data_IF_319263123985
#
_entry.id   IF_319263123985
#
_cell.length_a   1.000
_cell.length_b   1.000
_cell.length_c   1.000
_cell.angle_alpha   90.00
_cell.angle_beta   90.00
_cell.angle_gamma   90.00
#
_symmetry.space_group_name_H-M   'P 1'
#
loop_
_entity.id
_entity.type
_entity.pdbx_description
1 polymer ?
#
# COMPACT_ATOMS: atom_id res chain seq x y z
N UNK A 1 7.68 -15.71 -1.52
CA UNK A 1 8.58 -14.55 -0.87
C UNK A 1 7.41 -13.68 -0.18
N UNK A 2 5.83 -13.33 -0.38
CA UNK A 2 4.77 -12.65 0.49
C UNK A 2 4.13 -13.56 0.97
N UNK A 3 3.63 -15.14 1.27
CA UNK A 3 3.34 -15.73 2.16
C UNK A 3 4.30 -15.89 3.24
N UNK A 4 5.49 -16.01 3.17
CA UNK A 4 6.38 -15.65 4.17
C UNK A 4 6.23 -14.67 5.41
N UNK A 5 6.10 -13.44 4.94
CA UNK A 5 5.63 -12.02 5.39
C UNK A 5 4.30 -12.39 5.90
N UNK A 6 2.90 -13.30 5.19
CA UNK A 6 1.73 -13.37 6.06
C UNK A 6 1.93 -14.29 7.00
N UNK A 7 2.99 -15.18 7.09
CA UNK A 7 3.21 -15.77 8.14
C UNK A 7 3.85 -14.86 9.00
N UNK A 8 4.83 -14.43 9.18
CA UNK A 8 5.89 -14.03 10.07
C UNK A 8 4.95 -12.64 10.77
N UNK A 9 4.16 -11.87 10.18
CA UNK A 9 3.80 -10.91 10.55
C UNK A 9 2.48 -10.61 11.08
N UNK A 10 1.48 -12.08 10.66
CA UNK A 10 0.43 -12.47 11.29
C UNK A 10 -0.44 -11.91 10.40
N UNK A 11 -0.50 -11.42 9.29
CA UNK A 11 -1.58 -10.80 8.30
C UNK A 11 -2.81 -11.82 8.28
N UNK A 12 -4.18 -11.38 8.22
CA UNK A 12 -5.55 -11.77 8.35
C UNK A 12 -6.38 -11.57 7.30
N UNK A 13 -7.00 -12.46 6.64
CA UNK A 13 -7.73 -11.76 5.94
C UNK A 13 -9.40 -12.43 6.03
N UNK A 14 -10.41 -11.54 6.53
CA UNK A 14 -11.38 -11.72 7.29
C UNK A 14 -12.42 -11.95 6.14
N UNK A 15 -13.75 -12.39 6.76
CA UNK A 15 -14.69 -12.13 5.32
C UNK A 15 -15.11 -10.82 4.46
N UNK A 16 -15.34 -9.83 5.29
CA UNK A 16 -15.84 -8.97 4.49
C UNK A 16 -14.57 -8.50 3.83
N UNK A 17 -12.98 -9.35 4.03
CA UNK A 17 -12.39 -8.70 2.90
C UNK A 17 -12.53 -8.78 1.57
N UNK A 18 -12.91 -10.45 1.71
CA UNK A 18 -13.61 -11.30 0.79
C UNK A 18 -14.23 -10.59 0.33
N UNK A 19 -15.49 -10.35 1.23
CA UNK A 19 -16.55 -9.92 0.35
C UNK A 19 -16.37 -8.17 -0.50
N UNK A 20 -15.88 -7.28 -0.11
CA UNK A 20 -14.96 -6.55 -0.88
C UNK A 20 -13.90 -6.85 -2.02
N UNK A 21 -13.05 -7.39 -1.98
CA UNK A 21 -12.70 -8.10 -3.14
C UNK A 21 -13.60 -8.57 -4.01
N UNK A 22 -14.42 -9.32 -3.37
CA UNK A 22 -15.12 -9.92 -4.59
C UNK A 22 -16.65 -8.94 -5.13
N UNK A 23 -16.62 -7.50 -4.35
CA UNK A 23 -17.45 -6.62 -5.17
C UNK A 23 -16.79 -5.93 -6.04
N UNK A 24 -15.13 -5.57 -5.90
CA UNK A 24 -14.35 -5.10 -7.07
C UNK A 24 -13.90 -6.32 -8.40
N UNK A 25 -14.25 -6.99 -7.60
CA UNK A 25 -13.73 -8.10 -8.94
C UNK A 25 -15.31 -7.90 -10.17
N UNK A 26 -16.27 -8.35 -9.33
CA UNK A 26 -17.47 -8.25 -9.94
C UNK A 26 -18.21 -7.23 -10.48
N UNK A 27 -17.60 -5.87 -9.79
CA UNK A 27 -18.10 -4.77 -10.87
C UNK A 27 -16.66 -4.62 -12.07
N UNK A 28 -15.60 -5.00 -12.00
CA UNK A 28 -15.04 -5.19 -13.57
C UNK A 28 -15.39 -6.19 -14.50
N UNK A 29 -15.90 -6.99 -13.52
CA UNK A 29 -16.67 -8.21 -14.80
C UNK A 29 -18.07 -7.83 -14.92
N UNK A 30 -18.96 -6.76 -14.65
CA UNK A 30 -20.35 -6.70 -14.91
C UNK A 30 -21.55 -7.45 -14.30
N UNK A 31 -20.71 -8.18 -13.38
CA UNK A 31 -21.62 -9.38 -12.81
C UNK A 31 -22.43 -8.62 -11.01
N UNK A 32 -23.01 -10.09 -10.66
CA UNK A 32 -23.66 -8.97 -9.66
C UNK A 32 -22.43 -10.07 -8.34
N UNK A 33 -22.01 -9.46 -6.86
CA UNK A 33 -21.46 -10.13 -6.04
C UNK A 33 -21.57 -11.39 -6.19
N UNK A 34 -22.71 -11.37 -5.45
CA UNK A 34 -23.68 -12.37 -5.03
C UNK A 34 -23.31 -13.85 -6.01
N UNK A 35 -24.10 -13.60 -7.45
CA UNK A 35 -23.36 -14.60 -8.46
C UNK A 35 -21.74 -15.01 -8.44
N UNK A 36 -20.81 -14.40 -8.26
CA UNK A 36 -19.45 -14.29 -8.61
C UNK A 36 -19.29 -15.57 -7.10
N UNK A 37 -19.47 -15.03 -5.83
CA UNK A 37 -19.17 -16.11 -4.74
C UNK A 37 -20.17 -17.04 -4.84
N UNK A 38 -20.92 -17.48 -5.31
CA UNK A 38 -22.02 -18.42 -5.53
C UNK A 38 -20.73 -19.70 -6.52
N UNK A 39 -20.57 -19.07 -7.85
CA UNK A 39 -19.61 -19.75 -8.34
C UNK A 39 -18.17 -20.01 -8.47
N UNK A 40 -17.44 -19.25 -7.35
CA UNK A 40 -16.23 -19.44 -6.70
C UNK A 40 -16.27 -20.45 -5.26
N UNK A 41 -17.64 -20.91 -4.80
CA UNK A 41 -17.61 -21.35 -3.53
C UNK A 41 -18.26 -23.06 -4.25
N UNK A 42 -18.70 -22.76 -5.37
CA UNK A 42 -19.44 -24.09 -6.27
C UNK A 42 -18.12 -24.89 -6.99
N UNK A 43 -17.09 -23.88 -7.22
CA UNK A 43 -15.90 -24.90 -7.99
C UNK A 43 -14.59 -24.75 -7.08
N UNK A 44 -15.14 -24.19 -5.41
CA UNK A 44 -13.67 -24.48 -4.35
C UNK A 44 -13.00 -23.64 -4.60
N UNK A 45 -12.68 -22.08 -5.08
CA UNK A 45 -12.07 -20.94 -5.38
C UNK A 45 -11.89 -20.29 -4.37
N UNK A 46 -12.88 -20.14 -3.22
CA UNK A 46 -12.65 -18.85 -2.23
C UNK A 46 -11.21 -19.60 -1.51
N UNK A 47 -10.78 -20.66 -1.01
CA UNK A 47 -9.53 -20.38 -1.02
C UNK A 47 -7.74 -19.67 -1.26
N UNK A 48 -8.42 -19.97 -2.53
CA UNK A 48 -7.24 -19.28 -3.71
C UNK A 48 -7.41 -17.64 -3.38
N UNK A 49 -8.86 -17.20 -3.94
CA UNK A 49 -9.16 -15.87 -3.26
C UNK A 49 -8.68 -15.35 -1.91
N UNK A 50 -8.72 -15.69 -0.65
CA UNK A 50 -8.44 -15.68 0.44
C UNK A 50 -6.77 -15.57 0.30
N UNK A 51 -5.87 -16.38 -0.41
CA UNK A 51 -4.76 -16.46 -0.44
C UNK A 51 -4.02 -15.29 -1.37
N UNK A 52 -4.57 -14.86 -2.25
CA UNK A 52 -4.47 -13.93 -3.00
C UNK A 52 -4.43 -12.68 -2.43
N UNK A 53 -5.77 -12.39 -1.74
CA UNK A 53 -5.47 -11.60 -0.71
C UNK A 53 -4.98 -11.45 0.23
N UNK A 54 -4.50 -12.29 0.58
CA UNK A 54 -3.53 -12.27 2.32
C UNK A 54 -2.07 -12.08 1.52
N UNK A 55 -2.08 -12.48 0.03
CA UNK A 55 -0.52 -11.55 -0.83
C UNK A 55 -0.43 -10.41 -0.97
N UNK A 56 -1.88 -9.86 -1.33
CA UNK A 56 -2.19 -8.53 -1.61
C UNK A 56 -1.67 -7.48 -0.12
N UNK A 57 -2.59 -7.87 1.09
CA UNK A 57 -2.20 -7.30 2.08
C UNK A 57 -0.58 -7.19 2.54
N UNK A 58 -0.20 -8.37 2.36
CA UNK A 58 1.46 -8.16 2.39
C UNK A 58 2.21 -7.37 2.10
N UNK A 59 1.85 -7.73 0.61
CA UNK A 59 2.44 -6.39 -0.47
C UNK A 59 2.48 -4.89 0.53
N UNK A 60 1.39 -4.76 0.80
CA UNK A 60 0.91 -3.53 0.83
C UNK A 60 1.12 -2.98 2.53
N UNK A 61 1.83 -4.02 3.20
CA UNK A 61 2.50 -4.11 4.91
C UNK A 61 3.70 -3.93 4.17
N UNK A 62 4.29 -4.53 3.27
CA UNK A 62 5.65 -4.19 2.76
C UNK A 62 6.41 -3.17 2.24
N UNK A 63 5.44 -2.49 1.59
CA UNK A 63 5.38 -0.99 1.15
C UNK A 63 5.25 -0.46 2.59
N UNK A 64 4.62 -0.22 3.26
CA UNK A 64 4.47 0.70 4.49
C UNK A 64 5.46 0.47 5.65
N UNK A 65 6.36 -0.62 5.21
CA UNK A 65 7.20 -1.12 6.36
C UNK A 65 8.43 -0.79 5.92
N UNK A 66 8.88 -0.68 4.44
CA UNK A 66 9.80 -0.84 4.00
C UNK A 66 11.12 0.73 3.70
N UNK A 67 11.80 0.43 4.76
CA UNK A 67 13.07 1.59 4.71
C UNK A 67 13.56 2.20 3.04
N UNK A 68 12.81 3.51 2.77
CA UNK A 68 13.49 4.25 1.78
C UNK A 68 14.90 5.13 1.69
N UNK A 69 15.65 4.39 0.52
CA UNK A 69 16.93 4.75 0.79
C UNK A 69 17.05 5.76 -1.15
N UNK A 70 18.18 6.53 -0.71
CA UNK A 70 18.56 7.28 -1.98
C UNK A 70 19.71 6.27 -2.75
N UNK A 71 20.36 6.95 -3.92
CA UNK A 71 21.40 6.10 -4.82
C UNK A 71 22.62 5.59 -4.13
N UNK A 72 22.81 6.70 -3.25
CA UNK A 72 23.76 5.89 -2.04
C UNK A 72 23.65 4.88 -1.63
N UNK A 73 22.63 4.42 -0.86
CA UNK A 73 21.80 3.66 0.34
C UNK A 73 21.03 4.27 1.49
N UNK A 74 21.81 6.01 1.69
CA UNK A 74 21.47 6.74 2.47
C UNK A 74 19.68 6.76 2.98
N UNK A 75 19.28 5.98 4.32
CA UNK A 75 18.07 6.68 4.25
C UNK A 75 17.34 8.06 4.11
N UNK A 76 15.96 8.13 3.59
CA UNK A 76 15.31 9.06 3.27
C UNK A 76 14.19 8.96 3.89
N UNK A 77 13.96 10.14 4.53
CA UNK A 77 12.47 11.03 4.99
C UNK A 77 11.67 11.39 4.19
N UNK A 78 10.59 10.47 3.54
CA UNK A 78 9.74 10.32 2.90
C UNK A 78 8.63 11.38 3.11
N UNK A 79 8.00 11.62 4.63
CA UNK A 79 7.39 12.23 4.80
C UNK A 79 7.68 13.95 4.55
N UNK A 80 8.74 14.19 4.85
CA UNK A 80 9.41 15.76 4.68
C UNK A 80 9.35 15.79 3.19
N UNK A 81 9.29 14.65 2.22
CA UNK A 81 9.30 15.11 0.55
C UNK A 81 7.80 15.62 -0.14
N UNK A 82 6.88 15.02 0.91
CA UNK A 82 5.32 15.21 0.75
C UNK A 82 4.89 15.93 1.61
N UNK A 83 5.19 16.25 2.93
CA UNK A 83 4.53 17.97 2.49
C UNK A 83 4.61 18.90 1.72
N UNK A 84 3.33 19.16 2.01
CA UNK A 84 2.97 20.50 0.99
C UNK A 84 4.43 21.57 1.59
N UNK A 85 4.81 22.12 0.61
CA UNK A 85 5.60 23.13 1.39
C UNK A 85 5.06 24.20 2.17
N UNK A 86 5.23 24.51 3.86
CA UNK A 86 4.64 25.35 4.62
C UNK A 86 5.53 26.12 3.72
N UNK A 87 5.37 27.42 3.23
CA UNK A 87 5.34 28.87 2.92
C UNK A 87 6.87 29.59 3.98
N UNK A 88 7.69 28.70 4.17
CA UNK A 88 8.79 29.34 4.80
C UNK A 88 9.69 30.56 3.73
N UNK A 89 9.51 31.30 3.74
CA UNK A 89 10.07 32.22 2.98
C UNK A 89 11.54 31.95 3.51
N UNK A 90 12.75 31.93 2.56
CA UNK A 90 13.92 32.22 2.07
C UNK A 90 14.05 33.37 3.07
N UNK A 91 13.97 33.86 3.86
CA UNK A 91 15.22 35.07 5.01
C UNK A 91 16.04 35.25 3.83
N UNK A 92 16.37 36.43 3.67
CA UNK A 92 17.06 36.95 2.52
C UNK A 92 18.38 36.66 3.70
N UNK A 93 19.37 36.61 3.35
CA UNK A 93 20.53 36.82 3.97
C UNK A 93 21.45 38.10 2.70
N UNK A 94 20.55 39.18 3.34
CA UNK A 94 21.60 40.51 2.65
C UNK A 94 22.96 40.62 3.53
N UNK A 95 23.54 40.14 2.98
CA UNK A 95 25.19 40.46 2.68
C UNK A 95 25.40 41.71 2.90
N UNK A 96 24.75 42.99 4.00
CA UNK A 96 25.24 44.27 3.50
C UNK A 96 26.82 44.73 3.64
N UNK A 97 27.77 45.01 2.62
CA UNK A 97 28.50 46.31 2.67
C UNK A 97 29.98 45.83 3.95
N UNK A 98 30.72 45.56 3.25
CA UNK A 98 32.19 46.44 3.23
C UNK A 98 32.36 47.01 2.17
N UNK A 99 33.14 48.16 2.68
CA UNK A 99 33.54 49.14 2.29
C UNK A 99 35.01 49.15 2.00
N UNK A 100 35.99 49.20 1.11
CA UNK A 100 37.34 49.86 0.90
C UNK A 100 37.31 49.53 -0.96
#
# INVERSE_FOLDING_TARGET
ALRAVVIAEGIETSDDDLDEELAKIAEGAGEKPEKLRKQLEANGAIPIVKLDLAKAKALEWLIDNAEVVDEEGKPVDVAALTAAPDGEELEGSEESEGDD
#
